data_IF_195762273947
#
_entry.id   IF_195762273947
#
_cell.length_a   1.000
_cell.length_b   1.000
_cell.length_c   1.000
_cell.angle_alpha   90.00
_cell.angle_beta   90.00
_cell.angle_gamma   90.00
#
_symmetry.space_group_name_H-M   'P 1'
#
loop_
_entity.id
_entity.type
_entity.pdbx_description
1 polymer ?
#
# COMPACT_ATOMS: atom_id res chain seq x y z
N UNK A 1 19.96 21.14 8.30
CA UNK A 1 19.68 20.38 9.11
C UNK A 1 18.90 19.54 8.05
N UNK A 2 18.88 18.25 8.18
CA UNK A 2 18.45 17.21 7.05
C UNK A 2 17.61 16.51 8.14
N UNK A 3 16.46 16.58 8.12
CA UNK A 3 15.16 16.03 8.88
C UNK A 3 15.27 14.52 8.42
N UNK A 4 15.53 13.54 9.15
CA UNK A 4 15.46 12.09 8.98
C UNK A 4 13.59 11.70 8.85
N UNK A 5 13.11 11.71 7.87
CA UNK A 5 11.56 10.92 7.90
C UNK A 5 11.40 9.98 8.12
N UNK A 6 10.51 9.54 8.95
CA UNK A 6 10.55 7.80 8.76
C UNK A 6 9.66 7.15 7.63
N UNK A 7 9.85 5.93 6.88
CA UNK A 7 8.66 5.77 5.85
C UNK A 7 7.17 6.34 5.95
N UNK A 8 6.83 5.80 7.48
CA UNK A 8 5.69 6.62 7.39
C UNK A 8 4.94 7.78 7.29
N UNK A 9 5.72 8.62 7.26
CA UNK A 9 5.60 10.09 7.50
C UNK A 9 5.82 10.70 6.14
N UNK A 10 6.83 9.66 5.37
CA UNK A 10 7.21 10.19 3.28
C UNK A 10 5.52 9.49 3.13
N UNK A 11 4.89 8.21 3.64
CA UNK A 11 4.04 7.84 2.94
C UNK A 11 2.66 8.57 3.02
N UNK A 12 2.65 9.11 4.66
CA UNK A 12 1.52 9.93 4.48
C UNK A 12 1.42 11.54 3.74
N UNK A 13 2.37 11.99 3.02
CA UNK A 13 2.46 12.95 2.32
C UNK A 13 2.22 12.61 0.98
N UNK A 14 1.73 11.63 0.26
CA UNK A 14 1.33 11.28 -0.62
C UNK A 14 0.06 11.45 -0.74
N UNK A 15 -0.38 12.26 -2.05
CA UNK A 15 -1.67 13.58 -2.22
C UNK A 15 -2.83 12.36 -2.78
N UNK A 16 -2.26 11.43 -3.25
CA UNK A 16 -3.42 10.51 -3.72
C UNK A 16 -3.55 9.02 -2.53
N UNK A 17 -2.79 9.19 -1.77
CA UNK A 17 -2.63 7.92 -0.60
C UNK A 17 -1.58 7.26 -1.09
N UNK A 18 -1.43 5.58 -0.17
CA UNK A 18 -0.70 5.11 -0.91
C UNK A 18 -1.39 3.47 -0.48
N UNK A 19 -0.64 2.20 -0.86
CA UNK A 19 -1.34 0.82 -0.66
C UNK A 19 0.03 0.32 0.04
N UNK A 20 -0.43 -0.62 1.69
CA UNK A 20 0.88 -1.46 1.57
C UNK A 20 0.77 -3.02 1.18
N UNK A 21 1.89 -3.44 0.67
CA UNK A 21 1.62 -4.60 0.48
C UNK A 21 2.38 -5.91 1.54
N UNK A 22 1.56 -6.52 2.18
CA UNK A 22 2.79 -7.88 3.30
C UNK A 22 1.79 -8.72 2.74
N UNK A 23 2.95 -10.15 3.78
CA UNK A 23 2.36 -11.60 3.48
C UNK A 23 2.11 -11.76 4.89
N UNK A 24 0.84 -11.99 5.14
CA UNK A 24 0.81 -12.31 6.20
C UNK A 24 -0.23 -14.53 6.33
N UNK A 25 0.42 -15.40 7.71
CA UNK A 25 0.17 -16.80 7.51
C UNK A 25 0.15 -17.02 5.68
N UNK A 26 1.07 -16.72 4.86
CA UNK A 26 1.43 -17.06 3.43
C UNK A 26 0.15 -16.77 2.21
N UNK A 27 -0.86 -15.28 3.10
CA UNK A 27 -1.54 -14.57 2.04
C UNK A 27 -1.06 -13.38 2.38
N UNK A 28 -1.15 -12.51 0.41
CA UNK A 28 -1.22 -11.27 0.65
C UNK A 28 -2.52 -10.31 0.76
N UNK A 29 -1.75 -9.57 1.96
CA UNK A 29 -2.56 -8.61 2.15
C UNK A 29 -2.31 -7.34 1.96
N UNK A 30 -3.63 -6.20 1.61
CA UNK A 30 -3.25 -5.22 1.02
C UNK A 30 -4.06 -4.23 1.62
N UNK A 31 -3.36 -3.21 2.40
CA UNK A 31 -3.59 -2.37 3.09
C UNK A 31 -3.87 -0.80 2.54
N UNK A 32 -4.92 -0.27 2.23
CA UNK A 32 -4.59 1.28 1.58
C UNK A 32 -5.28 2.22 2.38
N UNK A 33 -4.48 2.89 1.94
CA UNK A 33 -4.64 4.35 2.73
C UNK A 33 -5.01 5.85 1.91
N UNK A 34 -6.23 6.13 2.04
CA UNK A 34 -6.50 7.66 1.20
C UNK A 34 -6.93 8.39 2.28
N UNK A 35 -6.16 9.94 1.78
CA UNK A 35 -6.06 11.17 2.62
C UNK A 35 -7.48 11.30 2.45
N UNK A 36 -8.88 11.40 3.75
CA UNK A 36 -9.92 12.16 4.09
C UNK A 36 -10.60 10.54 4.09
N UNK A 37 -10.31 9.48 3.89
CA UNK A 37 -11.46 8.40 3.41
C UNK A 37 -10.79 7.21 4.80
N UNK A 38 -11.87 6.72 4.96
CA UNK A 38 -10.94 5.41 6.13
C UNK A 38 -10.44 4.44 5.40
N UNK A 39 -9.29 3.87 6.22
CA UNK A 39 -8.42 2.80 5.79
C UNK A 39 -8.95 1.58 5.58
N UNK A 40 -8.42 0.79 4.17
CA UNK A 40 -9.53 -0.43 3.95
C UNK A 40 -8.27 -1.48 3.63
N UNK A 41 -8.98 -2.53 3.91
CA UNK A 41 -7.91 -3.95 3.70
C UNK A 41 -8.33 -5.18 3.00
N UNK A 42 -8.26 -5.46 2.17
CA UNK A 42 -8.09 -6.13 0.98
C UNK A 42 -7.10 -7.42 1.20
N UNK A 43 -7.82 -8.86 1.67
CA UNK A 43 -7.79 -9.93 1.74
C UNK A 43 -7.34 -10.74 0.23
N UNK A 44 -6.07 -10.65 -0.34
CA UNK A 44 -6.10 -11.32 -1.37
C UNK A 44 -6.37 -13.04 -1.63
N UNK A 45 -7.31 -13.19 -2.45
CA UNK A 45 -7.57 -14.65 -2.26
C UNK A 45 -6.66 -15.44 -3.41
N UNK A 46 -5.26 -14.47 -3.94
CA UNK A 46 -4.28 -15.79 -4.92
C UNK A 46 -3.14 -14.59 -5.27
N UNK A 47 -2.55 -15.04 -6.06
CA UNK A 47 -1.20 -14.28 -6.23
C UNK A 47 -1.74 -13.29 -7.79
N UNK A 48 -2.86 -13.78 -8.31
CA UNK A 48 -3.59 -13.42 -9.61
C UNK A 48 -4.00 -12.16 -9.12
N UNK A 49 -5.12 -12.20 -7.95
CA UNK A 49 -5.91 -11.24 -7.42
C UNK A 49 -5.14 -9.98 -6.85
N UNK A 50 -4.23 -10.49 -5.98
CA UNK A 50 -3.39 -9.33 -5.49
C UNK A 50 -2.42 -8.78 -6.85
N UNK A 51 -2.25 -9.04 -7.57
CA UNK A 51 -1.72 -8.77 -9.07
C UNK A 51 -2.86 -7.43 -9.30
N UNK A 52 -3.88 -7.99 -9.53
CA UNK A 52 -5.06 -7.22 -10.34
C UNK A 52 -5.15 -5.48 -9.37
N UNK A 53 -5.38 -5.87 -8.08
CA UNK A 53 -6.06 -5.12 -7.06
C UNK A 53 -4.68 -3.96 -7.28
N UNK A 54 -3.13 -4.70 -6.89
CA UNK A 54 -2.19 -3.54 -7.40
C UNK A 54 -2.21 -2.63 -8.12
N UNK A 55 -2.67 -3.42 -9.31
CA UNK A 55 -2.69 -2.69 -10.82
C UNK A 55 -4.03 -1.72 -11.06
N UNK A 56 -5.27 -1.93 -10.11
CA UNK A 56 -6.74 -0.91 -9.97
C UNK A 56 -5.80 -0.04 -9.12
N UNK A 57 -5.39 -0.09 -8.11
CA UNK A 57 -4.79 0.78 -7.12
C UNK A 57 -3.28 2.28 -7.81
N UNK A 58 -2.73 1.45 -8.59
CA UNK A 58 -1.64 2.15 -9.12
C UNK A 58 -2.16 2.95 -10.42
N UNK A 59 -3.89 2.45 -11.04
CA UNK A 59 -4.22 3.26 -12.45
C UNK A 59 -5.31 4.13 -11.50
N UNK A 60 -5.63 4.61 -10.57
CA UNK A 60 -6.25 5.47 -9.38
C UNK A 60 -5.09 6.38 -9.54
N UNK A 61 -3.57 6.07 -9.19
CA UNK A 61 -2.84 6.92 -9.19
C UNK A 61 -2.03 6.89 -7.37
N UNK A 62 -2.22 5.66 -6.17
CA UNK A 62 -1.62 5.25 -5.13
C UNK A 62 -0.41 4.91 -5.42
N UNK A 63 0.39 5.23 -4.69
CA UNK A 63 1.80 4.86 -4.19
C UNK A 63 1.78 3.23 -4.00
N UNK A 64 2.30 2.10 -4.38
CA UNK A 64 2.90 1.26 -3.75
C UNK A 64 4.09 1.24 -2.45
N UNK A 65 4.09 0.66 -1.63
CA UNK A 65 5.23 0.24 -0.78
C UNK A 65 4.92 -1.47 -0.58
N UNK A 66 5.85 -1.79 -0.69
CA UNK A 66 6.28 -3.40 -0.26
C UNK A 66 7.15 -3.82 0.67
N UNK A 67 6.36 -4.12 1.65
CA UNK A 67 7.37 -4.55 3.17
C UNK A 67 8.01 -5.55 2.89
N UNK A 68 9.39 -5.85 3.31
CA UNK A 68 10.52 -6.74 2.68
C UNK A 68 10.77 -7.21 1.51
N UNK A 69 10.45 -6.23 0.25
CA UNK A 69 11.05 -6.59 -0.71
C UNK A 69 12.49 -5.94 -0.97
N UNK A 70 13.04 -7.24 -1.43
CA UNK A 70 14.82 -7.58 -1.22
C UNK A 70 14.98 -7.45 -2.58
#
# INVERSE_FOLDING_TARGET
>A
MFAVYSIDELLARKAKGHFRVETVAGRCVISVHRPGEPDETVFCLSAGHANQVRQSLTDEGLTGYFEGAR
#
